data_IF_688977456156
#
_entry.id   IF_688977456156
#
_cell.length_a   1.000
_cell.length_b   1.000
_cell.length_c   1.000
_cell.angle_alpha   90.00
_cell.angle_beta   90.00
_cell.angle_gamma   90.00
#
_symmetry.space_group_name_H-M   'P 1'
#
loop_
_entity.id
_entity.type
_entity.pdbx_description
1 polymer ?
#
# COMPACT_ATOMS: atom_id res chain seq x y z
N UNK A 1 -8.16 19.25 11.97
CA UNK A 1 -7.67 18.09 11.77
C UNK A 1 -7.32 18.57 10.52
N UNK A 2 -5.61 18.01 10.49
CA UNK A 2 -5.12 18.25 8.79
C UNK A 2 -5.73 17.38 7.88
N UNK A 3 -5.73 17.92 6.83
CA UNK A 3 -6.37 17.47 5.34
C UNK A 3 -6.00 15.77 5.19
N UNK A 4 -7.07 15.09 4.73
CA UNK A 4 -6.75 13.94 4.22
C UNK A 4 -6.91 13.89 3.08
N UNK A 5 -5.10 13.44 2.20
CA UNK A 5 -5.33 13.53 0.67
C UNK A 5 -6.01 12.16 0.19
N UNK A 6 -6.15 11.75 -0.93
CA UNK A 6 -6.94 10.70 -1.22
C UNK A 6 -5.74 10.56 -2.79
N UNK A 7 -5.03 8.84 -2.26
CA UNK A 7 -4.31 8.76 -3.84
C UNK A 7 -4.93 7.39 -4.71
N UNK A 8 -4.08 7.17 -5.53
CA UNK A 8 -4.19 5.91 -6.36
C UNK A 8 -3.22 4.95 -6.18
N UNK A 9 -3.45 3.51 -6.17
CA UNK A 9 -2.05 2.53 -6.77
C UNK A 9 -2.21 2.52 -7.91
N UNK A 10 -1.28 2.79 -8.20
CA UNK A 10 -0.99 2.33 -10.02
C UNK A 10 -0.70 1.08 -10.21
N UNK A 11 -0.72 0.03 -9.26
CA UNK A 11 -0.86 -1.34 -9.71
C UNK A 11 -2.52 -1.84 -10.08
N UNK A 12 -3.04 -0.65 -9.74
CA UNK A 12 -5.03 -0.74 -10.14
C UNK A 12 -5.19 -0.42 -11.28
N UNK A 13 -4.49 0.37 -12.09
CA UNK A 13 -3.95 0.84 -13.40
C UNK A 13 -3.24 0.12 -14.48
N UNK A 14 -2.01 -0.64 -13.72
CA UNK A 14 -0.55 -1.15 -14.21
C UNK A 14 -0.66 -1.16 -15.77
N UNK A 15 -1.55 -2.10 -16.43
CA UNK A 15 -0.85 -1.99 -17.72
C UNK A 15 -1.58 -0.22 -18.88
N UNK A 16 -2.53 0.04 -18.81
CA UNK A 16 -2.48 1.19 -18.77
C UNK A 16 -1.16 2.11 -18.66
N UNK A 17 -0.36 2.04 -17.35
CA UNK A 17 0.44 2.95 -16.83
C UNK A 17 1.99 2.59 -18.02
N UNK A 18 1.40 1.03 -17.78
CA UNK A 18 2.60 0.40 -18.43
C UNK A 18 2.61 0.80 -20.33
N UNK A 19 1.67 0.95 -20.93
CA UNK A 19 1.29 1.73 -22.05
C UNK A 19 1.56 3.02 -22.18
N UNK A 20 1.10 4.03 -21.62
CA UNK A 20 0.72 5.17 -21.34
C UNK A 20 1.36 5.81 -20.50
N UNK A 21 2.21 6.36 -18.89
CA UNK A 21 2.50 6.48 -18.31
C UNK A 21 1.85 7.90 -18.54
N UNK A 22 2.32 8.55 -19.28
CA UNK A 22 2.00 10.33 -18.99
C UNK A 22 0.46 10.21 -19.32
N UNK A 23 -0.42 9.65 -20.06
CA UNK A 23 -1.85 9.52 -20.20
C UNK A 23 -2.47 8.91 -18.80
N UNK A 24 -1.98 7.83 -18.45
CA UNK A 24 -2.49 7.48 -16.93
C UNK A 24 -2.16 8.41 -16.06
N UNK A 25 -1.50 8.86 -15.80
CA UNK A 25 -1.36 10.09 -15.15
C UNK A 25 -1.86 11.58 -14.93
N UNK A 26 -1.92 11.82 -16.14
CA UNK A 26 -3.29 13.03 -16.72
C UNK A 26 -4.35 12.58 -16.24
N UNK A 27 -5.05 11.21 -16.72
CA UNK A 27 -6.50 10.75 -16.36
C UNK A 27 -6.35 10.87 -15.12
N UNK A 28 -5.50 10.00 -13.79
CA UNK A 28 -5.94 9.98 -12.39
C UNK A 28 -6.22 11.47 -12.59
N UNK A 29 -4.98 12.38 -12.31
CA UNK A 29 -5.42 13.49 -12.01
C UNK A 29 -6.30 14.43 -12.20
N UNK A 30 -7.25 14.23 -13.57
CA UNK A 30 -8.49 14.83 -14.10
C UNK A 30 -9.87 14.34 -13.17
N UNK A 31 -9.61 13.34 -12.50
CA UNK A 31 -10.38 12.08 -11.36
C UNK A 31 -10.59 12.72 -10.46
N UNK A 32 -9.35 14.00 -9.67
CA UNK A 32 -9.45 14.90 -8.92
C UNK A 32 -8.30 13.71 -7.56
N UNK A 33 -7.56 12.90 -8.03
CA UNK A 33 -6.73 12.06 -6.89
C UNK A 33 -5.55 13.41 -6.96
N UNK A 34 -5.05 13.48 -5.51
CA UNK A 34 -3.78 14.26 -5.48
C UNK A 34 -2.59 13.98 -5.47
N UNK A 35 -2.65 12.34 -5.18
CA UNK A 35 -1.09 11.77 -5.70
C UNK A 35 -1.51 10.27 -5.88
N UNK A 36 -0.41 9.23 -6.22
CA UNK A 36 -0.14 7.73 -6.56
C UNK A 36 0.90 7.13 -5.73
N UNK A 37 0.76 5.78 -5.79
CA UNK A 37 1.86 5.19 -5.41
C UNK A 37 2.24 4.47 -6.63
N UNK A 38 3.88 4.76 -7.08
CA UNK A 38 4.82 3.55 -7.39
C UNK A 38 5.04 2.29 -6.89
N UNK A 39 5.05 1.14 -7.97
CA UNK A 39 5.45 0.09 -8.33
C UNK A 39 6.96 -0.27 -9.12
N UNK A 40 7.78 -0.36 -8.26
CA UNK A 40 8.91 0.05 -8.55
C UNK A 40 9.80 -0.97 -10.02
N UNK A 41 9.00 -2.33 -10.14
CA UNK A 41 9.21 -2.70 -11.11
C UNK A 41 8.50 -2.61 -12.08
N UNK A 42 7.37 -1.28 -11.85
CA UNK A 42 6.31 -1.00 -13.34
C UNK A 42 7.58 0.32 -13.88
N UNK A 43 8.55 0.46 -13.14
CA UNK A 43 9.22 1.91 -13.79
C UNK A 43 10.45 1.24 -14.82
N UNK A 44 10.64 1.52 -15.86
CA UNK A 44 11.05 0.90 -17.05
C UNK A 44 11.83 2.11 -17.40
N UNK A 45 11.73 3.17 -17.28
CA UNK A 45 12.67 4.39 -17.67
C UNK A 45 13.29 5.06 -16.59
N UNK A 46 13.84 5.92 -17.10
CA UNK A 46 14.93 6.80 -16.34
C UNK A 46 13.67 7.44 -15.15
N UNK A 47 14.32 7.65 -14.39
CA UNK A 47 13.54 8.10 -12.92
C UNK A 47 13.19 9.73 -12.83
N UNK A 48 13.97 10.58 -13.82
CA UNK A 48 13.98 11.88 -14.43
C UNK A 48 12.52 12.61 -14.91
N UNK A 49 12.06 11.29 -15.97
CA UNK A 49 10.61 10.95 -16.88
C UNK A 49 9.61 11.03 -15.61
N UNK A 50 10.18 9.99 -14.58
CA UNK A 50 8.80 9.87 -13.84
C UNK A 50 8.47 11.31 -13.50
N UNK A 51 9.65 11.86 -12.79
CA UNK A 51 9.36 12.66 -12.27
C UNK A 51 9.25 13.99 -13.03
N UNK A 52 9.49 14.18 -14.06
CA UNK A 52 8.74 15.15 -14.98
C UNK A 52 7.15 14.97 -15.45
N UNK A 53 6.67 14.00 -15.10
CA UNK A 53 5.03 13.37 -15.75
C UNK A 53 4.33 13.88 -14.46
N UNK A 54 5.32 13.58 -13.02
CA UNK A 54 3.87 13.31 -11.84
C UNK A 54 4.21 14.89 -11.84
N UNK A 55 5.29 15.98 -11.85
CA UNK A 55 5.19 17.15 -12.08
C UNK A 55 3.79 17.93 -13.13
N UNK A 56 4.30 17.41 -14.10
CA UNK A 56 3.05 17.85 -15.58
C UNK A 56 1.64 17.07 -14.62
N UNK A 57 1.33 16.41 -14.02
CA UNK A 57 0.33 16.61 -14.12
C UNK A 57 -0.15 17.13 -12.87
N UNK A 58 0.51 17.54 -11.79
CA UNK A 58 0.46 17.89 -10.85
C UNK A 58 0.34 17.18 -9.66
N UNK A 59 0.31 15.79 -9.32
CA UNK A 59 0.39 14.51 -8.89
C UNK A 59 1.31 14.16 -7.88
N UNK A 60 1.32 14.20 -6.61
CA UNK A 60 2.05 13.92 -5.52
C UNK A 60 2.77 12.19 -5.45
N UNK A 61 3.80 11.97 -5.24
CA UNK A 61 4.23 10.94 -5.01
C UNK A 61 4.48 9.92 -3.58
N UNK A 62 3.23 9.20 -3.05
CA UNK A 62 3.25 8.79 -2.07
C UNK A 62 4.15 7.87 -1.47
N UNK A 63 4.29 6.85 -2.56
CA UNK A 63 5.22 5.79 -1.98
C UNK A 63 5.80 5.13 -3.10
N UNK A 64 6.76 4.74 -3.07
CA UNK A 64 7.26 3.26 -4.24
C UNK A 64 7.80 1.79 -3.80
N UNK A 65 6.50 1.01 -3.92
CA UNK A 65 6.29 0.01 -3.23
C UNK A 65 7.33 -1.10 -4.16
N UNK A 66 8.49 -1.60 -3.18
CA UNK A 66 9.39 -3.05 -3.78
C UNK A 66 9.10 -3.83 -3.29
N UNK A 67 9.30 -5.18 -3.82
CA UNK A 67 8.90 -6.49 -3.94
C UNK A 67 10.31 -7.02 -3.74
N UNK A 68 10.30 -9.01 -3.01
CA UNK A 68 11.04 -9.33 -2.65
C UNK A 68 12.61 -9.44 -3.90
N UNK A 69 12.09 -9.41 -4.88
CA UNK A 69 13.29 -9.15 -5.68
C UNK A 69 14.14 -7.77 -5.81
N UNK A 70 13.17 -6.38 -5.60
CA UNK A 70 14.16 -5.63 -5.14
C UNK A 70 14.77 -5.26 -3.81
N UNK A 71 14.08 -6.18 -3.14
CA UNK A 71 14.98 -6.09 -1.27
C UNK A 71 15.97 -7.15 -1.38
N UNK A 72 16.63 -7.59 -2.44
CA UNK A 72 17.80 -8.78 -2.16
C UNK A 72 19.05 -7.25 -1.80
N UNK A 73 20.45 -7.76 -1.33
CA UNK A 73 21.34 -7.08 -0.92
C UNK A 73 21.96 -6.86 -2.63
N UNK A 74 21.85 -5.44 -2.56
CA UNK A 74 22.55 -4.87 -3.88
C UNK A 74 21.59 -4.63 -4.77
N UNK A 75 20.57 -5.30 -4.92
CA UNK A 75 19.33 -4.45 -5.48
C UNK A 75 18.66 -3.52 -4.72
N UNK A 76 18.66 -3.46 -3.59
CA UNK A 76 18.03 -2.67 -2.93
C UNK A 76 18.47 -1.61 -3.16
N UNK A 77 20.24 -1.54 -2.61
CA UNK A 77 20.57 -0.14 -2.82
C UNK A 77 20.87 0.58 -4.42
N UNK A 78 20.53 -0.07 -5.30
CA UNK A 78 20.26 0.23 -6.77
C UNK A 78 19.12 0.91 -6.95
N UNK A 79 18.08 0.44 -6.14
CA UNK A 79 16.88 1.34 -6.52
C UNK A 79 16.32 2.20 -5.76
N UNK A 80 17.22 2.15 -4.56
CA UNK A 80 16.69 3.64 -3.37
C UNK A 80 18.25 4.69 -4.07
N UNK A 81 19.19 4.15 -5.07
CA UNK A 81 19.82 5.27 -5.90
C UNK A 81 19.05 5.93 -6.84
N UNK A 82 17.89 4.82 -6.98
CA UNK A 82 16.97 5.42 -8.53
C UNK A 82 15.83 6.39 -7.89
N UNK A 83 15.51 5.46 -6.50
CA UNK A 83 14.25 6.69 -5.99
C UNK A 83 14.89 7.76 -5.53
N UNK A 84 15.74 8.10 -5.15
CA UNK A 84 16.47 9.54 -4.78
C UNK A 84 15.96 10.07 -5.47
N UNK A 85 16.15 10.18 -7.09
CA UNK A 85 15.99 11.25 -8.31
C UNK A 85 14.27 11.56 -8.22
N UNK A 86 13.45 10.95 -7.33
CA UNK A 86 11.67 10.67 -7.71
C UNK A 86 11.33 12.05 -6.88
N UNK A 87 10.50 11.96 -6.77
CA UNK A 87 9.56 13.31 -5.68
C UNK A 87 9.43 12.50 -4.68
N UNK A 88 9.70 11.09 -4.24
CA UNK A 88 9.04 10.43 -2.84
C UNK A 88 10.08 10.26 -1.79
N UNK A 89 9.62 10.48 -0.58
CA UNK A 89 10.30 10.20 0.63
C UNK A 89 10.24 8.69 1.46
N UNK A 90 8.98 8.02 0.33
CA UNK A 90 8.40 7.25 1.31
C UNK A 90 9.37 5.77 0.29
N UNK A 91 9.79 4.54 0.84
CA UNK A 91 10.14 2.85 0.04
C UNK A 91 9.46 2.44 0.92
N UNK A 92 7.79 1.47 0.43
CA UNK A 92 7.51 0.65 0.98
C UNK A 92 7.46 -0.70 0.75
N UNK A 93 8.25 -1.85 1.64
CA UNK A 93 8.52 -2.99 1.71
C UNK A 93 6.95 -3.68 1.19
N UNK A 94 6.49 -4.31 0.00
CA UNK A 94 5.43 -4.81 -0.45
C UNK A 94 5.23 -6.37 -0.55
N UNK A 95 5.65 -7.00 -1.37
CA UNK A 95 5.35 -8.59 -1.35
C UNK A 95 6.36 -9.30 -1.00
N UNK A 96 6.37 -10.16 0.10
CA UNK A 96 7.57 -10.86 0.36
C UNK A 96 7.03 -12.32 -0.07
N UNK A 97 8.42 -13.32 -0.85
CA UNK A 97 8.08 -14.57 -1.27
C UNK A 97 7.55 -15.24 0.36
N UNK A 98 6.59 -15.59 0.54
CA UNK A 98 6.39 -15.98 1.64
C UNK A 98 6.26 -17.68 0.98
N UNK A 99 7.29 -18.85 1.65
CA UNK A 99 6.85 -20.23 1.17
C UNK A 99 5.95 -20.80 2.48
N UNK A 100 5.43 -21.57 2.50
CA UNK A 100 4.72 -22.13 3.90
C UNK A 100 5.69 -22.33 4.60
N UNK A 101 5.47 -21.47 5.83
CA UNK A 101 6.26 -21.10 6.98
C UNK A 101 6.91 -21.98 7.64
N UNK A 102 5.47 -22.72 7.86
CA UNK A 102 5.92 -24.14 8.54
C UNK A 102 6.77 -25.38 8.36
N UNK A 103 6.52 -25.35 6.76
CA UNK A 103 7.79 -26.35 6.54
C UNK A 103 8.97 -26.59 6.44
N UNK A 104 9.58 -24.82 6.61
CA UNK A 104 11.10 -24.43 6.82
C UNK A 104 11.36 -24.05 8.17
N UNK A 105 12.13 -24.96 9.54
CA UNK A 105 12.24 -24.13 10.50
C UNK A 105 13.10 -22.76 10.49
N UNK A 106 12.60 -22.10 11.60
CA UNK A 106 13.31 -21.02 11.41
C UNK A 106 13.52 -19.43 10.32
N UNK A 107 12.33 -19.71 9.03
CA UNK A 107 12.39 -19.32 8.13
C UNK A 107 11.03 -17.71 8.34
N UNK A 108 10.32 -17.93 9.29
CA UNK A 108 10.09 -16.98 10.24
C UNK A 108 10.84 -15.78 10.48
N UNK A 109 11.85 -16.31 11.51
CA UNK A 109 12.87 -15.70 11.90
C UNK A 109 13.51 -15.03 11.28
N UNK A 110 14.28 -15.89 9.79
CA UNK A 110 14.64 -15.55 8.86
C UNK A 110 14.05 -13.96 8.00
N UNK A 111 12.80 -14.35 7.16
CA UNK A 111 12.07 -13.05 6.89
C UNK A 111 12.49 -12.11 7.52
N UNK A 112 12.15 -12.28 9.20
CA UNK A 112 12.19 -10.75 10.62
C UNK A 112 13.38 -10.20 10.02
N UNK A 113 14.34 -10.69 10.23
CA UNK A 113 15.53 -10.50 10.31
C UNK A 113 15.96 -9.58 9.03
N UNK A 114 15.25 -10.05 7.60
CA UNK A 114 15.34 -9.54 6.50
C UNK A 114 14.47 -8.68 6.12
N UNK A 115 13.91 -8.17 6.58
CA UNK A 115 12.81 -6.81 7.06
C UNK A 115 13.55 -6.07 7.82
N UNK A 116 13.70 -6.37 8.48
CA UNK A 116 14.46 -5.58 9.54
C UNK A 116 15.66 -5.18 9.04
N UNK A 117 16.54 -5.80 8.07
CA UNK A 117 17.78 -5.09 7.46
C UNK A 117 16.93 -4.27 6.29
N UNK A 118 16.34 -5.24 5.28
CA UNK A 118 15.80 -4.11 4.68
C UNK A 118 15.35 -2.46 5.03
N UNK A 119 14.69 -2.89 5.72
CA UNK A 119 14.29 -1.14 6.33
C UNK A 119 15.37 -0.49 7.09
N UNK A 120 16.12 -0.51 7.77
CA UNK A 120 17.29 -0.04 8.09
C UNK A 120 17.93 0.28 6.93
N UNK A 121 18.34 -0.24 5.65
CA UNK A 121 19.42 -0.19 4.64
C UNK A 121 18.25 1.47 3.82
N UNK A 122 16.74 1.62 4.02
CA UNK A 122 16.02 2.41 3.40
C UNK A 122 15.98 3.44 4.45
N UNK A 123 16.13 3.29 5.61
CA UNK A 123 16.19 4.71 6.70
C UNK A 123 17.38 5.32 6.51
N UNK A 124 18.56 3.84 6.27
CA UNK A 124 20.12 4.90 6.21
C UNK A 124 19.86 5.61 4.69
N UNK A 125 19.16 5.43 3.63
CA UNK A 125 18.91 5.96 2.68
C UNK A 125 18.08 7.66 2.43
N UNK A 126 17.61 7.36 3.96
CA UNK A 126 16.37 8.73 4.26
C UNK A 126 15.51 8.54 3.48
N UNK A 127 15.10 7.46 3.57
CA UNK A 127 13.11 7.25 3.28
C UNK A 127 12.83 6.97 4.61
N UNK A 128 11.35 7.42 4.46
CA UNK A 128 10.69 6.64 5.43
C UNK A 128 10.41 5.40 4.85
N UNK A 129 9.89 4.00 5.82
CA UNK A 129 9.38 2.98 5.24
C UNK A 129 8.70 2.03 6.15
N UNK A 130 8.01 1.29 5.55
CA UNK A 130 6.91 0.35 5.95
C UNK A 130 7.16 -0.65 5.49
N UNK A 131 6.04 -1.88 5.88
CA UNK A 131 5.31 -3.00 5.15
C UNK A 131 3.97 -3.04 4.70
N UNK A 132 3.89 -2.90 3.57
CA UNK A 132 1.91 -3.39 3.30
C UNK A 132 1.69 -4.67 3.09
N UNK A 133 0.53 -5.43 3.37
CA UNK A 133 0.65 -6.83 3.60
C UNK A 133 -0.33 -7.05 2.09
N UNK A 134 -0.25 -8.26 2.31
CA UNK A 134 -0.90 -9.83 1.55
C UNK A 134 -1.90 -10.48 2.58
N UNK A 135 -3.06 -10.93 1.88
CA UNK A 135 -3.74 -12.09 2.69
C UNK A 135 -2.45 -13.07 3.18
N UNK A 136 -1.64 -13.80 3.02
CA UNK A 136 -0.92 -14.65 3.11
C UNK A 136 -0.28 -14.05 4.44
N UNK A 137 -0.33 -12.72 4.81
CA UNK A 137 0.70 -12.59 6.00
C UNK A 137 -0.50 -12.91 7.11
N UNK A 138 -1.58 -12.90 6.53
CA UNK A 138 -2.52 -13.39 7.60
C UNK A 138 -2.92 -14.41 7.79
N UNK A 139 -2.77 -15.55 6.99
CA UNK A 139 -2.87 -16.91 7.26
C UNK A 139 -2.05 -17.63 7.29
N UNK A 140 -0.93 -17.29 7.25
CA UNK A 140 0.45 -17.90 7.15
C UNK A 140 0.88 -17.74 9.10
N UNK A 141 1.09 -19.05 9.26
CA UNK A 141 1.65 -19.18 11.11
C UNK A 141 2.84 -19.43 10.59
N UNK A 142 3.64 -18.61 11.95
CA UNK A 142 4.93 -18.76 12.71
C UNK A 142 5.08 -19.91 13.48
N UNK A 143 6.19 -20.49 14.05
CA UNK A 143 6.33 -21.29 14.79
C UNK A 143 6.02 -20.96 16.40
N UNK A 144 5.33 -20.08 16.79
CA UNK A 144 4.72 -20.04 18.13
C UNK A 144 3.02 -19.95 17.38
N UNK A 145 2.57 -20.09 16.52
CA UNK A 145 0.97 -20.07 16.31
C UNK A 145 0.70 -18.51 15.52
N UNK A 146 0.85 -17.32 15.98
CA UNK A 146 0.88 -16.41 15.76
C UNK A 146 0.90 -16.09 14.21
N UNK A 147 -0.13 -15.23 12.99
CA UNK A 147 0.12 -14.68 12.28
C UNK A 147 1.49 -13.81 11.78
N UNK A 148 2.13 -14.28 10.41
CA UNK A 148 3.71 -13.70 9.98
C UNK A 148 3.57 -12.33 10.34
N UNK A 149 2.23 -11.08 9.75
CA UNK A 149 1.71 -10.23 9.80
C UNK A 149 2.02 -9.69 11.49
N UNK A 150 1.50 -10.10 12.65
CA UNK A 150 1.11 -9.97 13.99
C UNK A 150 3.01 -10.23 14.47
N UNK A 151 3.55 -11.52 14.00
CA UNK A 151 4.99 -11.52 14.47
C UNK A 151 5.63 -10.40 13.74
N UNK A 152 5.46 -9.68 12.96
CA UNK A 152 6.35 -8.99 12.44
C UNK A 152 6.02 -7.92 13.01
N UNK A 153 4.87 -7.35 13.08
CA UNK A 153 4.83 -6.08 13.70
C UNK A 153 4.85 -5.45 15.51
N UNK A 154 4.58 -7.22 15.96
CA UNK A 154 5.22 -7.52 17.24
C UNK A 154 6.82 -7.50 17.47
N UNK A 155 7.43 -7.52 16.47
CA UNK A 155 9.40 -7.38 16.91
C UNK A 155 9.70 -6.57 15.80
N UNK A 156 9.11 -5.58 15.37
CA UNK A 156 10.07 -4.87 14.84
C UNK A 156 9.19 -3.45 15.23
N UNK A 157 10.55 -2.31 15.13
CA UNK A 157 10.28 -1.21 15.95
C UNK A 157 9.10 -0.10 15.99
N UNK A 158 8.26 0.82 16.31
CA UNK A 158 7.47 1.32 16.28
C UNK A 158 7.37 2.93 14.83
N UNK A 159 8.41 3.14 14.87
CA UNK A 159 8.49 4.20 13.65
C UNK A 159 9.06 3.23 12.10
N UNK A 160 8.37 1.59 11.69
CA UNK A 160 8.06 1.44 10.88
C UNK A 160 6.71 1.13 10.49
N UNK A 161 6.60 1.83 9.26
CA UNK A 161 4.85 2.31 9.33
C UNK A 161 4.04 0.93 9.11
N UNK A 162 2.88 0.81 9.38
CA UNK A 162 2.01 -0.12 9.13
C UNK A 162 1.15 0.74 7.53
N UNK A 163 1.48 0.13 6.17
CA UNK A 163 0.52 0.18 5.33
C UNK A 163 -0.87 -1.05 5.14
N UNK A 164 -1.56 -0.84 5.91
CA UNK A 164 -2.53 -1.87 6.23
C UNK A 164 -3.55 -1.33 4.47
N UNK A 165 -3.73 -2.45 3.68
CA UNK A 165 -4.69 -3.11 2.75
C UNK A 165 -5.81 -3.13 3.57
N UNK A 166 -6.72 -3.19 3.26
CA UNK A 166 -7.98 -3.08 4.07
C UNK A 166 -8.65 -4.73 3.17
N UNK A 167 -9.07 -4.86 2.30
CA UNK A 167 -9.09 -5.51 1.59
C UNK A 167 -7.91 -7.12 1.55
N UNK A 168 -7.02 -6.83 1.69
CA UNK A 168 -6.15 -7.86 1.72
C UNK A 168 -5.77 -8.53 3.31
N UNK A 169 -6.39 -7.83 4.43
CA UNK A 169 -6.46 -8.10 5.58
C UNK A 169 -7.63 -9.14 5.34
N UNK A 170 -8.95 -8.47 5.50
CA UNK A 170 -9.96 -9.23 5.19
C UNK A 170 -10.07 -10.38 4.30
N UNK A 171 -9.18 -10.67 3.66
CA UNK A 171 -8.99 -11.35 2.49
C UNK A 171 -8.34 -12.89 3.19
N UNK A 172 -7.43 -12.44 4.45
CA UNK A 172 -6.53 -13.34 4.84
C UNK A 172 -7.26 -13.83 6.37
N UNK A 173 -8.45 -13.21 6.64
CA UNK A 173 -9.18 -13.70 7.26
C UNK A 173 -9.09 -12.71 8.86
N UNK A 174 -8.30 -11.57 8.60
CA UNK A 174 -8.39 -10.80 9.58
C UNK A 174 -8.94 -9.26 9.65
N UNK A 175 -9.16 -8.58 10.44
CA UNK A 175 -9.96 -7.26 10.59
C UNK A 175 -9.32 -6.68 10.72
N UNK A 176 -8.99 -5.30 9.70
CA UNK A 176 -8.69 -4.65 9.79
C UNK A 176 -9.30 -3.50 10.35
N UNK A 177 -10.23 -3.15 11.65
CA UNK A 177 -9.94 -2.27 12.10
C UNK A 177 -9.65 -2.54 13.34
N UNK A 178 -9.56 -4.12 14.01
CA UNK A 178 -8.76 -4.86 15.14
C UNK A 178 -7.07 -4.24 15.07
N UNK A 179 -6.72 -4.81 13.53
CA UNK A 179 -5.40 -4.49 13.59
C UNK A 179 -4.72 -2.78 13.80
N UNK A 180 -5.80 -1.95 13.30
CA UNK A 180 -5.49 -0.63 13.32
C UNK A 180 -5.42 -0.14 14.71
N UNK A 181 -6.10 -0.51 15.70
CA UNK A 181 -6.46 -0.67 16.87
C UNK A 181 -4.74 -1.31 17.75
N UNK A 182 -4.85 -2.13 17.14
CA UNK A 182 -3.41 -2.72 17.66
C UNK A 182 -2.28 -2.47 17.67
N UNK A 183 -2.31 -1.77 16.52
CA UNK A 183 -0.86 -1.17 15.86
C UNK A 183 -1.05 0.22 15.52
N UNK A 184 -1.79 0.92 16.72
CA UNK A 184 -2.08 2.39 16.62
C UNK A 184 -1.06 3.27 16.27
N UNK A 185 -1.44 4.39 15.73
CA UNK A 185 -0.43 5.61 15.39
C UNK A 185 0.55 5.06 14.10
N UNK A 186 0.66 3.67 13.53
CA UNK A 186 1.45 3.53 12.73
C UNK A 186 1.22 3.72 11.31
N UNK A 187 -0.16 3.97 10.74
CA UNK A 187 -0.91 3.70 9.51
C UNK A 187 -1.21 4.87 8.94
N UNK A 188 0.07 5.79 8.36
CA UNK A 188 0.16 6.90 7.83
C UNK A 188 -0.27 6.99 5.93
N UNK A 189 -0.40 6.09 5.60
CA UNK A 189 -0.98 5.51 4.48
C UNK A 189 -1.58 4.30 4.41
N UNK A 190 -3.30 3.80 3.89
CA UNK A 190 -3.70 2.99 3.95
C UNK A 190 -3.92 2.58 2.59
N UNK A 191 -4.05 1.55 2.10
CA UNK A 191 -4.68 1.41 1.04
C UNK A 191 -6.28 1.24 1.13
N UNK A 192 -7.18 1.86 0.75
CA UNK A 192 -8.69 1.18 0.77
C UNK A 192 -8.97 0.76 0.03
N UNK A 193 -8.88 -0.64 0.22
CA UNK A 193 -9.69 -1.54 -0.84
C UNK A 193 -10.93 -2.58 -0.37
N UNK A 194 -11.58 -2.99 -1.26
CA UNK A 194 -12.97 -3.56 -1.21
C UNK A 194 -12.36 -5.20 -1.10
N UNK A 195 -13.44 -6.00 -0.02
CA UNK A 195 -13.21 -7.09 0.10
C UNK A 195 -14.91 -7.82 0.24
N UNK A 196 -15.40 -8.97 -0.28
CA UNK A 196 -16.32 -9.80 -0.09
C UNK A 196 -16.13 -11.39 -0.38
N UNK A 197 -16.72 -12.10 0.54
CA UNK A 197 -16.83 -13.64 0.42
C UNK A 197 -17.51 -13.85 -1.27
N UNK A 198 -18.27 -13.47 -1.79
CA UNK A 198 -18.70 -13.50 -3.08
C UNK A 198 -17.75 -13.15 -4.48
N UNK A 199 -17.37 -11.70 -4.16
CA UNK A 199 -16.39 -11.60 -5.23
C UNK A 199 -14.98 -11.33 -4.85
N UNK A 200 -14.63 -11.33 -4.13
CA UNK A 200 -13.21 -11.18 -3.63
C UNK A 200 -12.68 -9.89 -3.51
N UNK A 201 -11.55 -9.71 -3.93
CA UNK A 201 -10.51 -8.57 -4.25
C UNK A 201 -10.95 -7.71 -5.64
N UNK A 202 -12.05 -7.61 -6.30
CA UNK A 202 -12.93 -7.38 -7.30
C UNK A 202 -13.82 -6.65 -6.32
N UNK A 203 -14.28 -6.64 -5.42
CA UNK A 203 -15.53 -6.22 -4.38
C UNK A 203 -15.13 -4.62 -4.54
N UNK A 204 -16.45 -3.51 -4.79
CA UNK A 204 -15.99 -1.85 -4.64
C UNK A 204 -15.96 -1.82 -3.54
N UNK A 205 -15.69 -1.00 -2.94
CA UNK A 205 -14.89 -0.29 -1.69
C UNK A 205 -16.19 0.23 -1.15
N UNK A 206 -16.93 0.05 -1.75
CA UNK A 206 -18.37 0.77 -0.59
C UNK A 206 -19.76 -0.67 -1.02
N UNK A 207 -19.07 -1.64 -1.45
CA UNK A 207 -19.71 -3.07 -1.24
C UNK A 207 -19.06 -4.03 -0.37
N UNK A 208 -18.33 -3.32 0.33
CA UNK A 208 -17.01 -4.46 1.09
C UNK A 208 -17.89 -5.06 2.88
N UNK A 209 -17.54 -6.15 2.64
CA UNK A 209 -18.57 -6.57 3.69
C UNK A 209 -17.77 -6.61 5.10
N UNK A 210 -17.38 -4.90 5.55
CA UNK A 210 -17.10 -4.33 6.58
C UNK A 210 -17.75 -2.76 6.45
N UNK A 211 -18.13 -2.58 7.82
CA UNK A 211 -18.76 -1.28 8.52
C UNK A 211 -17.65 0.17 8.04
N UNK A 212 -17.55 0.74 6.89
CA UNK A 212 -17.01 1.48 6.10
C UNK A 212 -16.75 2.91 7.00
N UNK A 213 -17.62 3.17 7.41
CA UNK A 213 -17.81 4.50 8.82
C UNK A 213 -16.85 4.18 9.61
N UNK A 214 -16.97 3.01 10.12
CA UNK A 214 -16.28 2.33 11.02
C UNK A 214 -14.59 2.15 11.24
N UNK A 215 -14.29 1.95 9.94
CA UNK A 215 -13.12 1.74 9.22
C UNK A 215 -12.36 2.48 8.99
N UNK A 216 -13.17 3.92 8.52
CA UNK A 216 -12.67 4.99 8.29
C UNK A 216 -12.20 5.68 9.40
N UNK A 217 -13.46 5.92 10.39
CA UNK A 217 -12.89 7.01 11.40
C UNK A 217 -11.68 5.79 12.41
N UNK A 218 -11.46 4.84 12.39
CA UNK A 218 -10.37 3.95 13.26
C UNK A 218 -8.87 4.93 12.31
N UNK A 219 -9.13 4.44 10.81
CA UNK A 219 -8.13 4.62 10.19
C UNK A 219 -7.25 6.17 10.37
N UNK A 220 -8.90 7.15 10.71
CA UNK A 220 -8.38 8.66 11.14
C UNK A 220 -7.91 8.85 11.96
N UNK A 221 -8.54 7.83 12.89
CA UNK A 221 -8.48 8.34 14.49
C UNK A 221 -7.39 7.66 15.50
N UNK A 222 -6.70 6.35 15.21
CA UNK A 222 -6.04 5.65 15.89
C UNK A 222 -5.30 5.26 14.80
N UNK A 223 -5.21 4.90 13.26
CA UNK A 223 -4.16 4.86 12.57
C UNK A 223 -2.97 6.28 12.41
N UNK A 224 -3.45 7.82 12.28
CA UNK A 224 -2.80 8.42 11.81
C UNK A 224 -2.51 8.71 10.27
N UNK A 225 -3.76 7.82 10.01
CA UNK A 225 -3.48 8.20 8.22
C UNK A 225 -3.76 9.48 7.64
N UNK A 226 -2.83 9.61 6.74
CA UNK A 226 -3.07 10.82 5.91
C UNK A 226 -3.26 10.87 4.70
N UNK A 227 -3.17 9.78 4.16
CA UNK A 227 -2.92 9.39 3.06
C UNK A 227 -4.01 7.84 2.48
N UNK A 228 -4.86 8.02 2.23
CA UNK A 228 -5.72 6.79 1.68
C UNK A 228 -5.81 6.78 0.30
N UNK A 229 -5.31 6.07 -0.07
CA UNK A 229 -5.04 5.28 -1.35
C UNK A 229 -5.62 4.15 -1.91
N UNK A 230 -6.34 4.20 -2.96
CA UNK A 230 -7.29 3.57 -3.65
C UNK A 230 -6.64 2.09 -4.13
N UNK A 231 -6.94 0.99 -4.10
CA UNK A 231 -6.39 0.11 -4.90
C UNK A 231 -7.50 -1.56 -4.84
N UNK A 232 -7.05 -1.58 -5.78
CA UNK A 232 -8.36 -3.03 -6.53
C UNK A 232 -7.96 -3.88 -7.11
N UNK A 233 -8.17 -4.98 -6.98
CA UNK A 233 -8.04 -6.16 -7.78
C UNK A 233 -8.79 -5.94 -9.58
N UNK A 234 -7.53 -7.02 -10.08
CA UNK A 234 -7.95 -7.04 -11.80
C UNK A 234 -8.86 -8.44 -12.08
N UNK A 235 -9.62 -8.80 -11.14
CA UNK A 235 -10.55 -9.85 -11.44
C UNK A 235 -12.10 -9.43 -11.81
N UNK A 236 -12.40 -9.32 -12.98
CA UNK A 236 -13.65 -9.07 -13.57
C UNK A 236 -14.21 -7.69 -14.77
N UNK A 237 -15.32 -8.13 -15.13
CA UNK A 237 -15.66 -7.24 -16.43
C UNK A 237 -15.81 -5.82 -15.78
N UNK A 238 -14.56 -5.10 -15.56
CA UNK A 238 -14.91 -3.67 -15.23
C UNK A 238 -13.84 -2.83 -16.12
N UNK A 239 -14.04 -1.73 -16.23
CA UNK A 239 -12.88 -0.77 -16.68
C UNK A 239 -12.18 0.04 -15.66
N UNK A 240 -11.06 -0.17 -15.43
CA UNK A 240 -10.19 0.18 -14.65
C UNK A 240 -10.46 2.17 -13.95
N UNK A 241 -10.43 2.23 -15.29
CA UNK A 241 -10.55 4.21 -15.16
C UNK A 241 -12.38 4.70 -14.48
N UNK A 242 -12.89 4.09 -15.39
CA UNK A 242 -13.95 4.19 -14.45
C UNK A 242 -14.47 3.59 -13.11
N UNK A 243 -13.49 2.60 -12.32
CA UNK A 243 -13.63 2.03 -11.32
C UNK A 243 -13.00 2.74 -10.38
N UNK A 244 -11.50 4.10 -10.72
CA UNK A 244 -10.88 4.60 -10.18
C UNK A 244 -11.59 5.82 -9.86
N UNK A 245 -12.46 5.92 -10.75
CA UNK A 245 -13.42 7.49 -10.80
C UNK A 245 -14.52 7.13 -9.64
N UNK A 246 -14.98 6.14 -9.99
CA UNK A 246 -16.65 5.61 -9.19
C UNK A 246 -15.44 5.71 -7.65
N UNK A 247 -14.36 5.00 -7.58
CA UNK A 247 -13.77 4.70 -5.88
C UNK A 247 -13.24 6.35 -5.18
N UNK A 248 -12.92 6.96 -6.09
CA UNK A 248 -12.52 8.32 -5.89
C UNK A 248 -13.69 9.41 -5.36
N UNK A 249 -14.73 8.94 -6.31
CA UNK A 249 -15.54 9.93 -5.65
C UNK A 249 -16.57 9.33 -4.24
N UNK A 250 -16.84 8.02 -4.32
CA UNK A 250 -17.27 7.46 -3.11
C UNK A 250 -16.20 7.92 -1.92
N UNK A 251 -14.92 7.71 -1.78
CA UNK A 251 -14.23 8.42 -0.73
C UNK A 251 -14.24 9.69 -1.17
N UNK A 252 -14.52 10.26 -1.46
CA UNK A 252 -14.14 12.09 -1.34
C UNK A 252 -15.64 12.47 -0.81
N UNK A 253 -16.75 11.72 -1.16
CA UNK A 253 -17.92 12.09 -0.36
C UNK A 253 -18.01 11.58 0.84
N UNK A 254 -17.44 10.62 1.37
CA UNK A 254 -17.13 10.16 3.02
C UNK A 254 -16.11 11.05 3.86
N UNK A 255 -15.21 11.71 2.82
CA UNK A 255 -14.15 12.38 3.65
C UNK A 255 -14.42 14.26 3.59
N UNK A 256 -15.73 14.91 2.58
CA UNK A 256 -16.53 15.76 2.69
C UNK A 256 -17.28 16.07 3.98
N UNK A 257 -17.78 14.95 3.78
CA UNK A 257 -19.07 14.55 5.24
C UNK A 257 -18.15 14.48 6.39
N UNK A 258 -17.28 14.68 6.55
CA UNK A 258 -16.44 14.51 8.03
C UNK A 258 -14.82 16.10 7.78
N UNK A 259 -15.48 17.20 7.08
CA UNK A 259 -14.46 18.34 7.15
C UNK A 259 -13.32 17.60 6.54
N UNK A 260 -12.62 17.07 6.20
CA UNK A 260 -11.49 15.98 5.95
C UNK A 260 -10.38 16.98 4.72
N UNK A 261 -11.32 16.95 3.79
CA UNK A 261 -11.00 17.71 2.22
C UNK A 261 -11.15 18.87 1.99
#
# INVERSE_FOLDING_TARGET
MEKVQIGLQLHSVREDFAENPEMTLQKVAEMGYQGVELVYSALTREAEYYTQILEQSGLACYSVMMDWKELQPGELERALEYCKRLPCDCVVIGSLHLAPLTEEPGYDHFLLDFVKKAAETIKAARFKTGFHNHDKDHFNKVSDGRTFFEFLFDNIKEDFMLMIDTGNTMGGGADPIELVKRYSHRTQIAHFKGYSTEKTYVTPVWEAEIDGDALLDTLLNQGDARVLSIEFGRRGDYIPFERAARSYTWLADQLKARDLI
#
